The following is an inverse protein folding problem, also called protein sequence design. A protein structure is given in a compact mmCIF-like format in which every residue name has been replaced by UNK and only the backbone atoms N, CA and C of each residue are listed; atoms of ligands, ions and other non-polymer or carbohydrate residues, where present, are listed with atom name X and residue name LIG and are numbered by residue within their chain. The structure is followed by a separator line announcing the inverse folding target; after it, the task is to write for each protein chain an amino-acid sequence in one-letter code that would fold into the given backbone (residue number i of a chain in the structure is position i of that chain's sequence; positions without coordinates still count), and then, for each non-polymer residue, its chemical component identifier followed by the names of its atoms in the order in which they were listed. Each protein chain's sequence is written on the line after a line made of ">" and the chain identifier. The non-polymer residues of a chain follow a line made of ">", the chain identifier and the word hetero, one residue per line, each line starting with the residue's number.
data_IF_708372302795
#
_entry.id   IF_708372302795
#
_cell.length_a   1.000
_cell.length_b   1.000
_cell.length_c   1.000
_cell.angle_alpha   90.00
_cell.angle_beta   90.00
_cell.angle_gamma   90.00
#
_symmetry.space_group_name_H-M   'P 1'
#
loop_
_entity.id
_entity.type
_entity.pdbx_description
1 polymer ?
#
# COMPACT_ATOMS: atom_id res chain seq x y z
N UNK A 1 -20.82 -12.42 -0.14
CA UNK A 1 -19.59 -11.93 -0.49
C UNK A 1 -19.37 -10.41 -0.07
N UNK A 2 -20.78 -9.62 -0.46
CA UNK A 2 -20.49 -8.10 -0.25
C UNK A 2 -21.71 -8.21 0.70
N UNK A 3 -21.42 -7.50 1.99
CA UNK A 3 -22.01 -7.33 3.31
C UNK A 3 -22.52 -5.90 3.35
N UNK A 4 -21.72 -4.85 2.70
CA UNK A 4 -22.45 -3.69 2.84
C UNK A 4 -21.88 -2.34 1.43
N UNK A 5 -22.76 -1.89 1.30
CA UNK A 5 -22.49 -1.24 -0.42
C UNK A 5 -22.76 0.57 0.37
N UNK A 6 -21.49 1.47 0.26
CA UNK A 6 -22.14 2.97 0.24
C UNK A 6 -21.70 3.67 -0.92
N UNK A 7 -22.43 4.56 -1.74
CA UNK A 7 -22.39 5.95 -2.18
C UNK A 7 -20.67 6.39 -1.99
N UNK A 8 -20.51 6.90 -2.53
CA UNK A 8 -19.30 7.78 -3.15
C UNK A 8 -19.03 9.08 -3.36
N UNK A 9 -19.28 10.51 -3.04
CA UNK A 9 -18.79 11.34 -4.61
C UNK A 9 -18.15 11.00 -5.21
N UNK A 10 -17.66 11.39 -6.66
CA UNK A 10 -17.23 11.12 -7.81
C UNK A 10 -16.81 12.28 -8.79
N UNK A 11 -16.13 13.16 -8.80
CA UNK A 11 -15.84 14.43 -10.09
C UNK A 11 -14.87 12.93 -11.49
N UNK A 12 -15.32 12.14 -11.14
CA UNK A 12 -13.98 11.95 -12.09
C UNK A 12 -14.89 10.15 -12.75
N UNK A 13 -15.61 9.85 -12.29
CA UNK A 13 -16.47 8.28 -12.34
C UNK A 13 -17.74 9.15 -12.94
N UNK A 14 -18.61 7.66 -13.34
CA UNK A 14 -20.18 8.15 -13.38
C UNK A 14 -20.44 7.83 -12.49
N UNK A 15 -20.16 6.58 -11.51
CA UNK A 15 -20.42 6.29 -9.95
C UNK A 15 -19.20 5.48 -9.31
N UNK A 16 -19.64 5.77 -8.04
CA UNK A 16 -18.12 5.52 -7.36
C UNK A 16 -18.84 4.86 -6.08
N UNK A 17 -17.90 3.43 -5.53
CA UNK A 17 -19.05 3.23 -4.12
C UNK A 17 -17.69 2.42 -3.57
N UNK A 18 -17.69 2.86 -1.80
CA UNK A 18 -17.37 1.37 -0.81
C UNK A 18 -18.06 0.17 -1.39
N UNK A 19 -17.54 -0.99 -1.03
CA UNK A 19 -17.87 -1.81 0.05
C UNK A 19 -17.16 -2.80 0.75
N UNK A 20 -17.50 -3.49 1.69
CA UNK A 20 -17.02 -4.04 2.29
C UNK A 20 -17.64 -6.31 1.81
N UNK A 21 -16.44 -6.31 1.65
CA UNK A 21 -16.55 -7.64 1.09
C UNK A 21 -16.11 -8.81 2.08
N UNK A 22 -16.54 -9.59 1.79
CA UNK A 22 -16.51 -10.69 3.22
C UNK A 22 -15.43 -11.41 2.49
N UNK A 23 -14.23 -11.56 3.52
CA UNK A 23 -13.02 -12.68 2.71
C UNK A 23 -12.43 -13.65 4.02
N UNK A 24 -12.11 -14.63 3.72
CA UNK A 24 -11.63 -15.75 5.09
C UNK A 24 -10.32 -15.02 5.97
N UNK A 25 -9.96 -15.22 7.18
CA UNK A 25 -8.92 -15.19 7.19
C UNK A 25 -7.83 -16.31 6.56
N UNK A 26 -7.93 -17.31 6.46
CA UNK A 26 -7.29 -18.11 6.00
C UNK A 26 -8.06 -18.87 4.62
N UNK A 27 -7.77 -18.25 3.18
CA UNK A 27 -8.26 -19.07 2.65
C UNK A 27 -7.91 -20.53 2.30
N UNK A 28 -7.16 -21.21 2.85
CA UNK A 28 -6.95 -22.79 2.57
C UNK A 28 -8.14 -22.87 4.23
N UNK A 29 -8.56 -22.63 4.96
CA UNK A 29 -9.64 -23.03 5.75
C UNK A 29 -10.38 -22.23 6.35
N UNK A 30 -11.49 -21.79 5.36
CA UNK A 30 -12.73 -20.80 5.63
C UNK A 30 -13.11 -21.08 6.85
N UNK A 31 -13.38 -22.06 7.37
CA UNK A 31 -14.29 -22.20 8.43
C UNK A 31 -13.61 -21.30 9.67
N UNK A 32 -12.18 -21.02 9.58
CA UNK A 32 -11.68 -20.26 10.74
C UNK A 32 -11.95 -18.97 11.03
N UNK A 33 -12.65 -18.05 9.97
CA UNK A 33 -13.34 -16.76 10.61
C UNK A 33 -13.01 -16.03 9.12
N UNK A 34 -13.70 -14.90 9.13
CA UNK A 34 -13.76 -14.18 8.05
C UNK A 34 -13.45 -12.71 8.54
N UNK A 35 -13.07 -11.79 7.75
CA UNK A 35 -13.19 -9.95 7.86
C UNK A 35 -13.49 -9.13 6.57
N UNK A 36 -14.37 -8.32 7.06
CA UNK A 36 -14.44 -7.26 5.98
C UNK A 36 -13.13 -6.48 5.13
N UNK A 37 -12.91 -7.23 4.05
CA UNK A 37 -12.24 -6.27 3.19
C UNK A 37 -12.77 -4.91 1.97
N UNK A 38 -12.49 -3.53 2.84
CA UNK A 38 -12.29 -2.20 1.76
C UNK A 38 -11.98 -2.64 0.68
N UNK A 39 -13.28 -2.31 -0.34
CA UNK A 39 -12.53 -2.24 -1.90
C UNK A 39 -13.62 -0.67 -2.16
N UNK A 40 -13.05 -0.27 -2.62
CA UNK A 40 -13.41 0.92 -3.80
C UNK A 40 -13.56 0.20 -5.51
N UNK A 41 -15.05 0.73 -5.49
CA UNK A 41 -15.32 0.31 -6.83
C UNK A 41 -15.68 1.71 -8.18
N UNK A 42 -15.20 2.11 -8.95
CA UNK A 42 -15.32 3.13 -9.72
C UNK A 42 -15.95 3.00 -11.00
N UNK A 43 -17.02 3.14 -11.43
CA UNK A 43 -17.62 2.71 -12.87
C UNK A 43 -17.44 4.02 -13.74
N UNK A 44 -16.82 3.49 -15.02
CA UNK A 44 -17.30 4.36 -15.87
C UNK A 44 -17.89 3.75 -17.30
N UNK A 45 -18.54 2.30 -17.65
CA UNK A 45 -19.42 1.43 -17.89
C UNK A 45 -19.03 -0.08 -18.12
N UNK A 46 -19.40 -0.64 -18.70
CA UNK A 46 -19.22 -1.80 -18.14
C UNK A 46 -18.64 -2.86 -19.58
N UNK A 47 -18.80 -2.05 -20.93
CA UNK A 47 -18.00 -2.39 -22.07
C UNK A 47 -16.52 -1.99 -21.74
N UNK A 48 -15.92 -1.06 -20.81
CA UNK A 48 -14.60 -0.65 -20.53
C UNK A 48 -13.55 -1.47 -20.01
N UNK A 49 -12.44 -1.49 -20.05
CA UNK A 49 -11.53 -2.16 -19.52
C UNK A 49 -11.75 -1.99 -17.69
N UNK A 50 -11.18 -2.60 -17.09
CA UNK A 50 -10.94 -2.49 -15.81
C UNK A 50 -9.46 -2.54 -14.91
N UNK A 51 -9.18 -1.27 -13.96
CA UNK A 51 -7.67 -1.60 -13.79
C UNK A 51 -8.28 -2.13 -11.99
N UNK A 52 -7.65 -3.38 -12.00
CA UNK A 52 -7.78 -3.31 -10.70
C UNK A 52 -6.63 -3.12 -9.96
N UNK A 53 -6.15 -2.34 -8.42
CA UNK A 53 -5.23 -1.68 -7.80
C UNK A 53 -4.83 -2.47 -7.32
N UNK A 54 -3.73 -2.87 -6.95
CA UNK A 54 -3.22 -3.93 -5.73
C UNK A 54 -2.66 -3.04 -4.85
N UNK A 55 -3.75 -2.59 -3.62
CA UNK A 55 -2.52 -1.50 -2.55
C UNK A 55 -1.88 -2.58 -1.88
N UNK A 56 -0.73 -1.83 -1.11
CA UNK A 56 0.52 -2.59 -0.15
C UNK A 56 -0.06 -2.29 1.34
N UNK A 57 -1.24 -1.03 1.27
CA UNK A 57 -1.10 -0.47 2.63
C UNK A 57 -2.59 -0.45 2.70
N UNK A 58 -3.56 0.79 3.48
CA UNK A 58 -4.60 1.07 3.61
C UNK A 58 -5.33 1.73 2.05
N UNK A 59 -6.63 2.09 2.12
CA UNK A 59 -6.79 2.66 0.64
C UNK A 59 -8.14 3.74 1.29
N UNK A 60 -7.64 4.51 1.72
CA UNK A 60 -8.25 5.77 2.57
C UNK A 60 -8.19 6.99 1.67
N UNK A 61 -7.73 7.02 0.59
CA UNK A 61 -7.08 8.28 -0.17
C UNK A 61 -7.66 7.58 -1.06
N UNK A 62 -7.57 6.58 -1.97
CA UNK A 62 -8.58 6.65 -3.27
C UNK A 62 -10.25 6.99 -2.97
N UNK A 63 -10.96 7.38 -1.63
CA UNK A 63 -12.12 7.17 -1.65
C UNK A 63 -12.65 9.11 -2.18
N UNK A 64 -11.50 9.91 -2.63
CA UNK A 64 -11.52 11.22 -2.42
C UNK A 64 -11.98 11.62 -3.47
N UNK A 65 -13.29 12.49 -3.55
CA UNK A 65 -14.03 12.37 -5.41
C UNK A 65 -13.00 12.73 -6.15
N UNK A 66 -12.03 13.54 -6.06
CA UNK A 66 -11.36 13.51 -7.31
C UNK A 66 -9.77 12.46 -8.04
N UNK A 67 -10.21 11.68 -7.12
CA UNK A 67 -8.93 10.31 -7.14
C UNK A 67 -9.43 9.95 -8.35
N UNK A 68 -8.51 9.43 -9.52
CA UNK A 68 -8.76 8.68 -10.55
C UNK A 68 -7.15 7.75 -10.15
N UNK A 69 -7.15 6.92 -10.42
CA UNK A 69 -5.33 6.22 -10.80
C UNK A 69 -5.30 6.21 -12.26
N UNK A 70 -3.89 6.91 -12.70
CA UNK A 70 -3.07 7.05 -14.46
C UNK A 70 -3.83 5.82 -15.31
N UNK A 71 -3.24 4.30 -14.79
CA UNK A 71 -3.73 3.79 -15.94
C UNK A 71 -5.08 3.88 -15.82
N UNK A 72 -6.41 4.05 -15.29
CA UNK A 72 -7.65 4.04 -14.93
C UNK A 72 -7.80 5.35 -15.50
N UNK A 73 -7.72 6.49 -15.75
CA UNK A 73 -7.68 7.77 -16.63
C UNK A 73 -6.92 7.53 -17.98
N UNK A 74 -5.70 6.76 -18.18
CA UNK A 74 -5.40 6.85 -19.38
C UNK A 74 -6.15 6.19 -20.24
N UNK A 75 -7.08 4.88 -20.21
CA UNK A 75 -7.37 3.67 -20.83
C UNK A 75 -9.08 4.08 -20.51
N UNK A 76 -9.67 5.62 -19.84
CA UNK A 76 -10.97 5.42 -19.38
C UNK A 76 -11.43 4.39 -18.69
N UNK A 77 -11.28 3.54 -18.10
CA UNK A 77 -11.29 2.06 -17.65
C UNK A 77 -12.16 2.43 -16.12
N UNK A 78 -12.69 1.44 -15.52
CA UNK A 78 -13.30 1.13 -14.57
C UNK A 78 -12.21 0.79 -13.92
N UNK A 79 -12.29 1.66 -12.11
CA UNK A 79 -11.56 0.91 -11.29
C UNK A 79 -11.76 0.46 -10.39
N UNK A 80 -11.22 -1.10 -9.53
CA UNK A 80 -11.38 -1.48 -8.23
C UNK A 80 -10.16 -1.19 -7.78
N UNK A 81 -10.14 -0.49 -6.74
CA UNK A 81 -9.26 -0.43 -5.46
C UNK A 81 -9.36 -1.36 -4.59
N UNK A 82 -8.31 -1.93 -3.71
CA UNK A 82 -8.24 -3.36 -3.22
C UNK A 82 -7.54 -2.96 -1.88
N UNK A 83 -7.95 -2.46 -0.46
CA UNK A 83 -7.07 -2.01 0.42
C UNK A 83 -6.70 -3.63 0.82
N UNK A 84 -5.86 -3.52 1.42
CA UNK A 84 -4.26 -4.84 1.33
C UNK A 84 -5.23 -5.01 3.07
N UNK A 85 -5.03 -6.34 3.19
CA UNK A 85 -5.38 -7.22 4.51
C UNK A 85 -4.55 -6.96 5.45
N UNK A 86 -4.84 -6.30 6.79
CA UNK A 86 -4.32 -6.08 8.09
C UNK A 86 -4.27 -4.58 8.03
N UNK A 87 -4.57 -4.08 6.88
CA UNK A 87 -4.70 -2.52 6.93
C UNK A 87 -6.22 -1.40 7.16
N UNK A 88 -6.06 -0.39 7.75
CA UNK A 88 -7.35 0.16 8.06
C UNK A 88 -8.27 -0.57 8.82
N UNK A 89 -9.72 -0.23 7.48
CA UNK A 89 -10.97 -0.98 7.76
C UNK A 89 -10.90 -2.53 7.33
N UNK A 90 -9.65 -2.91 6.86
CA UNK A 90 -9.81 -4.46 6.08
C UNK A 90 -8.76 -5.15 7.68
N UNK A 91 -8.72 -4.63 8.28
CA UNK A 91 -7.67 -5.33 9.81
C UNK A 91 -9.11 -6.76 10.55
N UNK A 92 -8.73 -7.85 10.39
CA UNK A 92 -9.22 -8.26 11.02
C UNK A 92 -9.04 -8.38 12.70
N UNK A 93 -10.42 -8.67 12.96
CA UNK A 93 -10.38 -8.63 14.67
C UNK A 93 -10.92 -10.42 15.11
N UNK A 94 -9.93 -10.81 15.53
CA UNK A 94 -8.91 -10.69 16.91
C UNK A 94 -7.87 -10.46 15.74
N UNK A 95 -6.98 -10.25 15.85
CA UNK A 95 -5.30 -9.57 15.19
C UNK A 95 -4.47 -11.16 15.41
N UNK A 96 -4.72 -11.30 14.04
CA UNK A 96 -3.64 -12.42 14.45
C UNK A 96 -2.55 -12.61 12.84
N UNK A 97 -1.66 -12.02 12.91
CA UNK A 97 -0.25 -12.07 12.26
C UNK A 97 -0.07 -13.19 11.33
N UNK A 98 -0.33 -14.48 11.55
CA UNK A 98 0.24 -15.43 10.72
C UNK A 98 -0.78 -15.63 9.54
N UNK A 99 -2.21 -14.92 9.50
CA UNK A 99 -3.01 -14.63 8.61
C UNK A 99 -2.58 -13.86 7.35
N UNK A 100 -0.77 -12.70 7.34
CA UNK A 100 -0.65 -11.70 6.77
C UNK A 100 -0.29 -12.21 5.81
N UNK A 101 -0.38 -13.23 5.05
CA UNK A 101 0.78 -13.84 3.89
C UNK A 101 -0.07 -13.48 2.58
N UNK A 102 1.13 -14.11 1.99
CA UNK A 102 1.30 -13.23 0.13
C UNK A 102 0.01 -13.97 -0.29
N UNK A 103 0.00 -15.40 -0.30
CA UNK A 103 -1.23 -16.33 -0.45
C UNK A 103 -2.53 -15.89 -0.43
N UNK A 104 -2.57 -15.42 0.96
CA UNK A 104 -3.83 -14.95 1.59
C UNK A 104 -4.08 -13.82 1.00
N UNK A 105 -3.27 -12.68 0.81
CA UNK A 105 -3.26 -11.67 0.30
C UNK A 105 -3.79 -11.65 -1.56
N UNK A 106 -3.27 -12.72 -2.25
CA UNK A 106 -3.42 -12.80 -3.68
C UNK A 106 -4.34 -13.46 -4.13
N UNK A 107 -5.22 -14.50 -2.94
CA UNK A 107 -6.56 -14.65 -2.82
C UNK A 107 -7.50 -13.88 -2.83
N UNK A 108 -7.35 -12.73 -1.90
CA UNK A 108 -8.18 -12.36 -1.52
C UNK A 108 -8.74 -11.37 -2.99
N UNK A 109 -7.38 -10.76 -3.63
CA UNK A 109 -7.40 -10.04 -4.91
C UNK A 109 -8.32 -10.98 -6.33
N UNK A 110 -8.18 -12.41 -6.12
CA UNK A 110 -8.88 -13.32 -7.24
C UNK A 110 -10.19 -13.66 -6.47
N UNK A 111 -10.53 -13.64 -5.33
CA UNK A 111 -12.20 -13.30 -5.04
C UNK A 111 -13.08 -11.88 -5.50
N UNK A 112 -12.29 -10.67 -5.68
CA UNK A 112 -12.67 -9.50 -5.91
C UNK A 112 -12.46 -9.90 -7.35
N UNK A 113 -11.64 -9.91 -7.89
CA UNK A 113 -11.31 -10.24 -9.17
C UNK A 113 -12.67 -11.05 -10.05
N UNK A 114 -13.08 -12.45 -9.67
CA UNK A 114 -13.37 -13.20 -9.60
C UNK A 114 -15.02 -12.87 -9.74
N UNK A 115 -15.83 -11.89 -8.63
CA UNK A 115 -16.86 -11.26 -8.33
C UNK A 115 -17.10 -10.00 -9.43
N UNK A 116 -16.47 -9.40 -10.01
CA UNK A 116 -16.67 -8.55 -10.86
C UNK A 116 -16.25 -9.12 -12.57
N UNK A 117 -15.53 -10.20 -12.41
CA UNK A 117 -15.38 -10.23 -14.01
C UNK A 117 -16.83 -10.68 -14.66
N UNK A 118 -17.73 -10.90 -13.85
CA UNK A 118 -19.36 -11.10 -14.76
C UNK A 118 -19.96 -9.94 -14.70
N UNK A 119 -19.66 -8.75 -14.18
CA UNK A 119 -20.26 -7.41 -14.79
C UNK A 119 -19.02 -6.91 -15.53
N UNK A 120 -17.97 -6.81 -15.43
CA UNK A 120 -16.82 -6.06 -16.39
C UNK A 120 -16.09 -7.02 -17.10
N UNK A 121 -16.77 -7.68 -18.31
CA UNK A 121 -16.21 -8.97 -19.01
C UNK A 121 -14.61 -8.58 -20.22
N UNK A 122 -14.58 -6.90 -20.18
CA UNK A 122 -13.48 -6.52 -20.76
C UNK A 122 -12.05 -6.68 -20.22
N UNK A 123 -11.05 -6.15 -20.96
CA UNK A 123 -9.72 -6.87 -20.20
C UNK A 123 -9.41 -5.90 -19.16
N UNK A 124 -8.57 -6.83 -18.12
CA UNK A 124 -8.51 -6.35 -17.22
C UNK A 124 -6.78 -6.16 -17.28
N UNK A 125 -6.57 -5.04 -16.66
CA UNK A 125 -5.11 -4.65 -15.64
C UNK A 125 -4.78 -4.75 -14.10
N UNK A 126 -3.87 -5.10 -13.86
CA UNK A 126 -3.31 -5.42 -12.04
C UNK A 126 -2.40 -4.17 -12.57
N UNK A 127 -2.81 -2.96 -11.30
CA UNK A 127 -1.52 -2.47 -11.12
C UNK A 127 -1.16 -1.99 -9.42
N UNK A 128 -0.09 -1.27 -9.16
CA UNK A 128 0.01 -0.84 -7.77
C UNK A 128 1.32 0.09 -7.79
N UNK A 129 1.85 0.78 -6.90
CA UNK A 129 2.98 1.20 -6.61
C UNK A 129 3.89 0.55 -5.18
N UNK A 130 5.38 0.52 -5.26
CA UNK A 130 5.74 0.19 -3.89
C UNK A 130 4.86 -1.20 -4.18
N UNK A 131 5.17 -1.59 -2.50
CA UNK A 131 4.44 -2.93 -1.83
C UNK A 131 3.32 -3.07 -2.14
N UNK A 132 2.73 -1.87 -3.19
CA UNK A 132 1.22 -2.23 -3.82
C UNK A 132 2.35 -3.13 -5.17
N UNK A 133 2.63 -2.61 -5.98
CA UNK A 133 3.27 -2.54 -7.07
C UNK A 133 3.97 -4.45 -6.96
N UNK A 134 4.94 -4.90 -5.55
CA UNK A 134 4.49 -6.35 -4.84
C UNK A 134 3.80 -6.86 -5.19
N UNK A 135 2.52 -6.24 -4.78
CA UNK A 135 1.52 -7.14 -4.75
C UNK A 135 0.53 -7.61 -5.99
N UNK A 136 0.99 -6.66 -6.69
CA UNK A 136 0.53 -7.18 -8.06
C UNK A 136 1.29 -8.23 -8.64
N UNK A 137 2.52 -8.25 -8.46
CA UNK A 137 3.64 -9.29 -9.19
C UNK A 137 2.79 -10.65 -8.35
N UNK A 138 3.31 -10.64 -7.02
CA UNK A 138 2.57 -11.89 -6.37
C UNK A 138 0.98 -12.31 -6.78
N UNK A 139 0.29 -11.29 -6.78
CA UNK A 139 -1.12 -11.36 -7.37
C UNK A 139 -0.84 -11.89 -8.83
N UNK A 140 0.00 -11.52 -9.90
CA UNK A 140 -0.10 -12.18 -11.28
C UNK A 140 0.74 -14.04 -11.13
N UNK A 141 1.36 -13.62 -10.11
CA UNK A 141 2.48 -15.03 -9.80
C UNK A 141 1.31 -15.95 -9.65
N UNK A 142 0.13 -16.12 -8.35
CA UNK A 142 -0.50 -17.38 -7.92
C UNK A 142 -1.63 -17.41 -8.96
N UNK A 143 -1.97 -16.45 -9.46
CA UNK A 143 -3.38 -15.87 -10.40
C UNK A 143 -2.97 -15.53 -11.90
N UNK A 144 -1.81 -16.04 -12.97
CA UNK A 144 -1.34 -15.78 -14.07
C UNK A 144 -2.84 -15.50 -14.74
N UNK A 145 -4.16 -15.96 -14.83
CA UNK A 145 -5.45 -15.76 -15.70
C UNK A 145 -6.32 -14.54 -15.39
N UNK A 146 -5.94 -14.17 -13.87
CA UNK A 146 -7.31 -13.72 -13.64
C UNK A 146 -7.20 -12.03 -14.05
N UNK A 147 -5.68 -11.64 -14.74
CA UNK A 147 -5.52 -10.50 -15.36
C UNK A 147 -5.11 -10.32 -16.65
N UNK A 148 -5.39 -9.50 -18.02
CA UNK A 148 -4.50 -9.83 -19.09
C UNK A 148 -3.26 -8.95 -19.18
N UNK A 149 -2.70 -8.07 -18.46
CA UNK A 149 -1.79 -7.19 -17.92
C UNK A 149 -1.87 -6.85 -16.93
N UNK A 150 -0.37 -6.54 -16.18
CA UNK A 150 0.19 -6.11 -14.74
C UNK A 150 0.94 -5.38 -15.33
N UNK A 151 0.89 -4.17 -14.32
CA UNK A 151 2.05 -2.67 -14.63
C UNK A 151 2.25 -2.64 -13.08
N UNK A 152 3.49 -3.49 -12.58
CA UNK A 152 3.87 -3.02 -11.03
C UNK A 152 4.60 -1.93 -11.54
N UNK A 153 4.25 -0.68 -10.94
CA UNK A 153 5.17 0.27 -10.52
C UNK A 153 6.16 0.47 -9.43
N UNK A 154 8.00 0.54 -10.00
CA UNK A 154 8.59 0.78 -8.74
C UNK A 154 8.72 -0.66 -7.32
N UNK A 155 8.13 -2.09 -8.31
CA UNK A 155 8.16 -3.01 -6.95
C UNK A 155 8.89 -3.56 -6.79
N UNK A 156 9.04 -3.59 -5.16
CA UNK A 156 10.45 -4.13 -4.89
C UNK A 156 10.43 -5.66 -4.69
N UNK A 157 11.75 -6.51 -5.05
CA UNK A 157 11.59 -7.85 -4.87
C UNK A 157 12.45 -7.60 -3.60
N UNK A 158 12.27 -8.11 -2.38
CA UNK A 158 12.74 -8.05 -1.27
C UNK A 158 13.38 -9.83 -0.54
N UNK A 159 14.35 -9.66 -0.82
CA UNK A 159 14.99 -11.69 -0.41
C UNK A 159 14.63 -11.78 1.07
N UNK A 160 14.44 -10.53 1.57
CA UNK A 160 14.02 -10.99 3.38
C UNK A 160 14.08 -9.73 4.21
N UNK A 161 14.09 -9.37 5.35
CA UNK A 161 13.76 -8.50 6.45
C UNK A 161 15.73 -7.70 5.78
N UNK A 162 16.65 -8.73 6.18
CA UNK A 162 17.96 -8.30 6.02
C UNK A 162 17.86 -8.63 4.76
N UNK A 163 18.19 -8.01 3.49
CA UNK A 163 17.88 -7.95 2.14
C UNK A 163 19.65 -7.70 1.67
N UNK A 164 20.25 -6.73 2.27
CA UNK A 164 21.50 -6.91 2.45
C UNK A 164 22.35 -6.55 0.93
N UNK A 165 21.31 -5.75 0.56
CA UNK A 165 21.29 -4.24 -0.63
C UNK A 165 21.30 -2.89 -0.49
N UNK A 166 20.82 -2.66 0.60
CA UNK A 166 20.69 -1.24 1.23
C UNK A 166 21.61 -0.63 1.42
N UNK A 167 22.28 -1.10 2.36
CA UNK A 167 23.72 0.05 2.65
C UNK A 167 24.81 -0.64 1.55
N UNK A 168 25.44 -1.46 0.46
CA UNK A 168 26.12 -1.14 -0.27
C UNK A 168 25.23 0.27 -1.51
N UNK A 169 24.30 0.15 -1.41
CA UNK A 169 23.22 1.12 -2.17
C UNK A 169 24.18 2.56 -1.69
N UNK A 170 23.39 2.89 -0.53
CA UNK A 170 23.86 3.69 0.34
C UNK A 170 25.00 4.85 0.07
N UNK A 171 26.05 3.25 0.32
CA UNK A 171 27.36 3.73 0.14
C UNK A 171 27.89 4.27 -1.07
N UNK A 172 27.31 3.91 -2.37
CA UNK A 172 27.56 4.31 -3.48
C UNK A 172 26.88 5.71 -4.41
N UNK A 173 25.58 5.60 -3.25
CA UNK A 173 24.30 6.72 -4.10
C UNK A 173 25.16 7.94 -3.99
N UNK A 174 24.97 9.13 -5.02
CA UNK A 174 25.28 10.35 -5.25
C UNK A 174 27.25 10.90 -5.23
N UNK A 175 27.44 11.58 -4.50
CA UNK A 175 28.89 11.79 -4.33
C UNK A 175 29.52 11.17 -3.20
N UNK A 176 30.54 11.41 -3.17
CA UNK A 176 31.32 10.64 -1.67
C UNK A 176 31.18 12.03 -0.64
N UNK A 177 31.15 13.63 -1.47
CA UNK A 177 30.90 14.36 0.16
C UNK A 177 29.78 14.46 0.47
N UNK A 178 28.56 14.32 -0.46
CA UNK A 178 27.36 14.47 0.03
C UNK A 178 26.50 13.42 0.83
N UNK A 179 27.10 12.17 0.57
CA UNK A 179 26.72 11.12 1.59
C UNK A 179 27.72 11.60 2.77
N UNK A 180 28.79 11.46 2.68
CA UNK A 180 29.32 12.61 4.23
C UNK A 180 28.91 13.77 5.10
N UNK A 181 28.38 14.67 4.03
CA UNK A 181 27.16 15.48 4.88
C UNK A 181 26.27 15.33 5.66
N UNK A 182 25.57 14.00 5.07
CA UNK A 182 24.46 13.55 5.30
C UNK A 182 24.65 12.59 6.39
N UNK A 183 25.99 11.55 6.87
CA UNK A 183 26.65 10.93 7.71
C UNK A 183 26.57 12.02 8.65
N UNK A 184 27.78 13.18 8.73
CA UNK A 184 27.70 14.43 9.34
C UNK A 184 26.32 14.83 10.42
N UNK A 185 25.54 15.51 9.57
CA UNK A 185 24.44 15.49 9.97
C UNK A 185 23.32 14.38 11.07
N UNK A 186 23.60 13.06 10.59
CA UNK A 186 22.98 12.00 11.42
C UNK A 186 23.69 12.18 12.22
N UNK A 187 24.85 12.18 12.55
CA UNK A 187 26.22 12.01 13.81
C UNK A 187 26.02 13.10 14.61
N UNK A 188 25.74 14.28 14.08
CA UNK A 188 25.24 15.54 14.94
C UNK A 188 24.10 15.51 15.21
N UNK A 189 23.08 15.30 14.40
CA UNK A 189 21.57 15.09 15.43
C UNK A 189 21.53 13.81 16.69
N UNK A 190 22.66 13.32 16.31
CA UNK A 190 22.20 12.10 17.50
C UNK A 190 22.71 12.78 18.52
N UNK A 191 24.00 13.07 18.50
CA UNK A 191 25.03 13.69 19.58
C UNK A 191 24.19 14.42 20.38
N UNK A 192 22.82 15.22 19.69
CA UNK A 192 22.32 16.65 20.07
C UNK A 192 20.85 15.74 20.71
N UNK A 193 20.46 14.43 21.24
CA UNK A 193 19.55 14.07 21.57
C UNK A 193 18.88 14.68 22.42
N UNK A 194 19.95 14.89 23.65
CA UNK A 194 18.91 15.54 24.58
C UNK A 194 18.56 16.61 24.67
N UNK A 195 19.26 17.59 24.08
CA UNK A 195 18.46 18.99 23.64
C UNK A 195 17.46 18.90 22.21
N UNK A 196 17.28 17.95 21.50
CA UNK A 196 16.50 18.12 20.37
C UNK A 196 15.41 16.74 20.45
N UNK A 197 15.35 15.98 21.51
CA UNK A 197 13.92 15.20 21.84
C UNK A 197 13.28 16.01 22.81
N UNK A 198 13.25 17.05 23.18
CA UNK A 198 11.71 17.39 24.12
C UNK A 198 11.35 18.58 22.65
N UNK A 199 11.82 18.84 21.41
CA UNK A 199 11.30 19.70 20.42
C UNK A 199 10.49 18.43 19.13
N UNK A 200 11.36 17.72 19.31
CA UNK A 200 10.69 16.46 18.73
C UNK A 200 9.16 15.97 19.19
N UNK A 201 9.27 15.48 20.68
CA UNK A 201 8.10 15.35 21.30
C UNK A 201 7.12 16.63 21.44
N UNK A 202 7.43 18.05 21.06
CA UNK A 202 6.13 18.83 20.86
C UNK A 202 6.15 18.78 19.81
N UNK A 203 6.57 18.61 18.66
CA UNK A 203 6.31 18.26 17.00
C UNK A 203 5.17 17.60 16.82
N UNK A 204 5.30 16.34 17.51
CA UNK A 204 4.73 15.04 17.55
C UNK A 204 3.39 15.10 17.94
N UNK A 205 3.20 16.04 19.46
CA UNK A 205 2.33 16.53 19.89
C UNK A 205 1.20 17.24 19.32
N UNK A 206 2.22 18.59 18.99
CA UNK A 206 1.49 19.10 17.62
C UNK A 206 0.64 18.58 16.64
N UNK A 207 1.35 17.62 16.37
CA UNK A 207 0.85 16.99 14.75
C UNK A 207 0.21 15.61 14.92
N UNK A 208 -0.54 15.43 16.64
CA UNK A 208 -1.17 14.56 16.92
C UNK A 208 -0.52 13.17 16.52
N UNK A 209 0.68 12.81 16.53
CA UNK A 209 1.23 11.37 16.23
C UNK A 209 0.91 10.74 17.34
N UNK A 210 0.69 9.33 17.05
CA UNK A 210 0.32 8.31 18.31
C UNK A 210 1.51 6.69 18.05
N UNK A 211 2.41 7.16 18.29
CA UNK A 211 3.34 5.80 18.33
C UNK A 211 3.39 4.68 18.96
N UNK A 212 3.24 3.47 18.83
CA UNK A 212 3.46 2.14 19.68
C UNK A 212 4.88 1.61 20.34
N UNK A 213 5.63 2.32 19.81
CA UNK A 213 6.79 2.43 20.68
C UNK A 213 7.76 3.69 21.36
N UNK A 214 8.68 3.63 22.10
CA UNK A 214 8.83 4.69 22.89
C UNK A 214 9.36 6.47 21.79
N UNK A 215 9.40 7.05 22.33
CA UNK A 215 9.26 8.34 21.49
C UNK A 215 11.48 8.48 21.36
N UNK A 216 11.89 8.05 22.42
CA UNK A 216 13.22 8.15 22.04
C UNK A 216 13.99 7.48 20.74
N UNK A 217 13.34 5.92 20.59
CA UNK A 217 13.33 4.79 19.79
C UNK A 217 12.81 5.53 18.36
N UNK A 218 11.63 6.12 18.14
CA UNK A 218 10.93 6.87 16.88
C UNK A 218 11.95 7.70 16.65
N UNK A 219 12.56 8.52 17.78
CA UNK A 219 13.56 9.84 17.29
C UNK A 219 15.11 9.08 16.29
N UNK A 220 15.44 8.30 17.16
CA UNK A 220 17.05 7.15 17.22
C UNK A 220 16.35 6.64 15.33
N UNK A 221 14.93 6.21 15.07
CA UNK A 221 14.66 5.34 14.03
C UNK A 221 14.57 7.15 13.20
N UNK A 222 14.05 7.69 13.36
CA UNK A 222 13.72 8.81 12.24
C UNK A 222 15.22 9.74 11.98
N UNK A 223 15.92 9.22 12.45
CA UNK A 223 17.40 9.72 12.34
C UNK A 223 17.76 8.89 11.58
N UNK A 224 18.42 8.16 11.76
CA UNK A 224 19.04 6.67 11.03
C UNK A 224 18.10 6.46 9.17
N UNK A 225 16.77 6.47 9.64
CA UNK A 225 16.40 6.70 7.93
C UNK A 225 16.49 7.39 7.41
N UNK A 226 17.11 8.62 7.48
CA UNK A 226 17.02 9.85 7.03
C UNK A 226 18.06 9.87 5.93
N UNK A 227 18.96 9.61 5.70
CA UNK A 227 19.43 9.06 4.22
C UNK A 227 19.21 8.35 3.48
N UNK A 228 17.83 7.35 3.83
CA UNK A 228 17.28 6.81 3.07
C UNK A 228 16.01 7.64 2.19
N UNK A 229 15.09 8.59 3.59
CA UNK A 229 14.53 9.13 2.91
C UNK A 229 14.99 10.34 1.76
N UNK A 230 16.40 10.80 2.00
CA UNK A 230 16.50 12.10 1.42
C UNK A 230 16.80 11.07 -0.04
N UNK A 231 17.53 10.53 -0.42
CA UNK A 231 17.53 9.70 -1.67
C UNK A 231 16.55 9.02 -2.22
N UNK A 232 15.31 8.88 -1.62
CA UNK A 232 14.17 8.35 -2.24
C UNK A 232 13.34 9.74 -2.48
N UNK A 233 13.40 10.81 -1.59
CA UNK A 233 12.49 12.11 -1.85
C UNK A 233 12.68 13.23 -2.64
N UNK A 234 14.60 13.12 -2.38
CA UNK A 234 14.85 14.61 -2.32
C UNK A 234 14.88 15.23 -1.15
N UNK A 235 15.57 16.68 -1.58
CA UNK A 235 15.24 17.70 -0.72
C UNK A 235 14.77 18.87 -2.16
N UNK A 236 13.58 19.41 -1.42
CA UNK A 236 13.17 20.63 -2.58
C UNK A 236 13.83 21.59 -1.46
#
# INVERSE_FOLDING_TARGET
>A
LVDRVKPLETTEFVEKYVIYFSQPLDHRHPKKGSFHQRVIVAHVGFDRPTVIVTEGYGAAYPMRPGYREELSRLFNANMIFVEHRFFLESTPEPRDWKYLTAENSAKDLHAVTAAFKTMYPGKWISTGISKGGQTSLLYRAFFPDDVDISVPYVAPLCYGVEDGRHEPFLQQVSTAEERKKVEDFQLEVLKRKSRLLPRFETYCTEKKYVFRAPLDEIYDFCVLEYSFALWQWGTE
#
